data_IF_668675465433
#
_entry.id   IF_668675465433
#
_cell.length_a   1.000
_cell.length_b   1.000
_cell.length_c   1.000
_cell.angle_alpha   90.00
_cell.angle_beta   90.00
_cell.angle_gamma   90.00
#
_symmetry.space_group_name_H-M   'P 1'
#
loop_
_entity.id
_entity.type
_entity.pdbx_description
1 polymer ?
#
# COMPACT_ATOMS: atom_id res chain seq x y z
N UNK A 1 14.53 -4.67 8.20
CA UNK A 1 16.59 -4.26 9.16
C UNK A 1 15.90 -3.60 10.22
N UNK A 2 15.14 -2.78 10.32
CA UNK A 2 15.33 -1.95 11.71
C UNK A 2 14.24 -1.81 12.16
N UNK A 3 13.79 -2.46 13.25
CA UNK A 3 12.05 -2.40 14.14
C UNK A 3 12.70 -1.60 15.14
N UNK A 4 11.54 -0.65 15.69
CA UNK A 4 10.90 0.35 16.68
C UNK A 4 10.96 -0.80 18.21
N UNK A 5 11.70 -0.32 19.31
CA UNK A 5 11.83 -1.19 20.23
C UNK A 5 11.28 0.11 21.02
N UNK A 6 10.88 1.18 20.80
CA UNK A 6 10.46 2.29 22.24
C UNK A 6 10.33 3.96 21.07
N UNK A 7 9.89 4.43 22.25
CA UNK A 7 9.91 5.95 21.28
C UNK A 7 11.23 6.75 20.66
N UNK A 8 10.72 6.88 18.85
CA UNK A 8 11.60 7.46 18.73
C UNK A 8 11.50 9.13 18.63
N UNK A 9 12.44 9.91 17.77
CA UNK A 9 13.31 11.09 17.83
C UNK A 9 12.75 12.26 17.07
N UNK A 10 11.90 11.74 15.77
CA UNK A 10 12.08 12.29 14.75
C UNK A 10 10.57 12.42 14.30
N UNK A 11 9.55 12.16 14.78
CA UNK A 11 8.07 12.26 14.40
C UNK A 11 7.83 13.52 15.58
N UNK A 12 6.55 14.46 14.64
CA UNK A 12 6.27 15.42 15.54
C UNK A 12 5.76 15.24 16.49
N UNK A 13 5.48 14.08 17.17
CA UNK A 13 5.10 13.66 18.90
C UNK A 13 5.38 12.37 18.76
N UNK A 14 6.56 11.78 19.42
CA UNK A 14 6.96 10.53 19.66
C UNK A 14 6.53 9.65 20.92
N UNK A 15 5.08 8.96 21.21
CA UNK A 15 4.41 8.32 21.97
C UNK A 15 5.22 6.98 22.34
N UNK A 16 5.27 6.85 23.19
CA UNK A 16 5.90 5.55 23.96
C UNK A 16 5.13 4.18 23.09
N UNK A 17 5.72 3.06 22.57
CA UNK A 17 5.16 2.01 22.46
C UNK A 17 3.70 1.32 23.37
N UNK A 18 2.75 0.96 23.52
CA UNK A 18 2.13 0.27 24.29
C UNK A 18 2.74 -1.21 24.36
N UNK A 19 2.88 -1.72 25.92
CA UNK A 19 2.95 -3.32 26.72
C UNK A 19 3.37 -3.82 25.37
N UNK A 20 4.14 -4.92 25.10
CA UNK A 20 3.56 -5.53 23.83
C UNK A 20 3.97 -5.20 22.65
N UNK A 21 3.71 -4.05 22.23
CA UNK A 21 4.15 -3.82 20.85
C UNK A 21 5.54 -4.27 19.95
N UNK A 22 6.49 -4.09 20.59
CA UNK A 22 7.66 -3.97 19.92
C UNK A 22 7.63 -6.09 19.58
N UNK A 23 6.96 -7.01 20.80
CA UNK A 23 6.53 -8.39 20.65
C UNK A 23 5.45 -8.43 19.17
N UNK A 24 4.52 -7.60 18.86
CA UNK A 24 3.52 -7.62 18.21
C UNK A 24 3.70 -7.32 16.94
N UNK A 25 4.78 -6.40 16.69
CA UNK A 25 5.26 -5.85 15.31
C UNK A 25 6.37 -6.98 14.84
N UNK A 26 6.61 -7.60 15.79
CA UNK A 26 7.87 -8.89 15.40
C UNK A 26 7.24 -9.75 14.80
N UNK A 27 5.90 -10.36 15.97
CA UNK A 27 5.23 -11.41 15.07
C UNK A 27 4.48 -11.11 13.75
N UNK A 28 4.19 -9.73 13.37
CA UNK A 28 3.49 -8.96 12.19
C UNK A 28 4.44 -8.91 11.32
N UNK A 29 6.28 -8.83 11.35
CA UNK A 29 6.64 -9.21 10.10
C UNK A 29 7.29 -10.37 10.32
N UNK A 30 6.88 -11.61 10.78
CA UNK A 30 7.42 -13.18 10.55
C UNK A 30 5.93 -13.26 9.66
N UNK A 31 4.82 -13.03 10.18
CA UNK A 31 3.51 -13.29 9.65
C UNK A 31 2.96 -12.88 8.32
N UNK A 32 4.10 -11.77 7.82
CA UNK A 32 4.74 -11.34 6.74
C UNK A 32 5.72 -11.81 5.86
N UNK A 33 6.53 -12.63 6.62
CA UNK A 33 7.69 -13.12 5.64
C UNK A 33 8.82 -12.91 5.68
N UNK A 34 8.61 -11.92 7.02
CA UNK A 34 10.55 -11.39 7.24
C UNK A 34 11.44 -12.36 8.07
N UNK A 35 12.65 -12.46 6.98
CA UNK A 35 13.72 -13.72 7.53
C UNK A 35 14.26 -13.61 8.76
N UNK A 36 13.99 -11.89 9.21
CA UNK A 36 14.99 -11.33 10.24
C UNK A 36 14.43 -9.83 10.73
N UNK A 37 14.18 -10.26 12.10
CA UNK A 37 13.72 -8.88 12.85
C UNK A 37 14.46 -8.30 13.21
N UNK A 38 15.19 -7.03 13.22
CA UNK A 38 16.74 -6.90 13.95
C UNK A 38 16.00 -5.26 14.62
N UNK A 39 16.10 -4.73 15.68
CA UNK A 39 15.60 -4.19 16.46
C UNK A 39 17.02 -2.66 16.32
N UNK A 40 16.00 -1.44 16.05
CA UNK A 40 17.32 -0.53 16.15
C UNK A 40 16.81 0.39 16.98
N UNK A 41 17.74 0.36 18.25
CA UNK A 41 19.29 0.24 18.60
C UNK A 41 19.39 -1.13 19.53
N UNK A 42 20.31 -1.32 19.84
CA UNK A 42 20.75 -2.14 20.93
C UNK A 42 20.83 -1.27 22.15
N UNK A 43 21.65 -0.57 22.21
CA UNK A 43 21.53 0.85 23.59
C UNK A 43 21.06 1.91 22.94
N UNK A 44 20.56 2.72 23.61
CA UNK A 44 20.20 4.30 23.51
C UNK A 44 21.42 4.89 23.54
N UNK A 45 21.81 5.86 22.64
CA UNK A 45 23.07 6.79 22.57
C UNK A 45 22.43 7.91 23.57
N UNK A 46 23.56 8.53 24.63
CA UNK A 46 23.44 9.45 25.67
C UNK A 46 24.00 10.57 24.87
N UNK A 47 24.10 10.92 23.65
CA UNK A 47 24.19 12.03 22.57
C UNK A 47 24.12 12.36 21.56
N UNK A 48 23.95 13.17 20.65
CA UNK A 48 24.05 13.59 19.28
C UNK A 48 22.63 13.63 19.17
N UNK A 49 22.05 13.37 17.73
CA UNK A 49 20.55 13.88 17.30
C UNK A 49 19.95 13.13 17.62
N UNK A 50 20.16 11.49 17.98
CA UNK A 50 18.81 10.37 18.07
C UNK A 50 19.24 9.90 19.78
N UNK A 51 19.96 11.05 20.64
CA UNK A 51 19.63 11.16 22.02
C UNK A 51 18.42 10.64 22.61
N UNK A 52 17.55 10.49 22.27
CA UNK A 52 15.96 10.67 22.53
C UNK A 52 15.61 9.51 21.72
N UNK A 53 15.79 8.31 21.08
CA UNK A 53 16.06 7.16 20.57
C UNK A 53 15.59 6.41 21.42
N UNK A 54 14.96 5.10 21.99
CA UNK A 54 15.29 4.33 22.88
C UNK A 54 15.53 3.21 21.82
N UNK A 55 16.47 1.90 22.84
CA UNK A 55 16.84 1.20 22.16
C UNK A 55 15.94 0.11 23.27
N UNK A 56 17.05 -1.28 22.73
CA UNK A 56 16.72 -2.10 23.85
C UNK A 56 17.21 -1.82 25.37
N UNK A 57 18.69 -1.46 25.34
CA UNK A 57 18.52 -0.90 26.30
C UNK A 57 18.34 0.88 26.46
N UNK A 58 18.57 0.91 28.28
CA UNK A 58 18.66 2.17 28.57
C UNK A 58 20.26 3.50 28.03
N UNK A 59 20.58 3.83 28.52
CA UNK A 59 22.00 5.18 28.72
C UNK A 59 22.71 3.99 29.60
N UNK A 60 22.32 3.97 30.94
CA UNK A 60 22.66 3.48 31.75
C UNK A 60 22.87 1.97 31.60
N UNK A 61 22.44 0.89 30.18
CA UNK A 61 22.56 0.06 30.62
C UNK A 61 21.44 -1.19 30.97
N UNK A 62 20.81 -0.42 31.76
CA UNK A 62 19.61 -1.35 32.31
C UNK A 62 18.76 -1.69 30.93
N UNK A 63 17.94 -2.82 31.17
CA UNK A 63 17.13 -3.49 29.99
C UNK A 63 15.76 -2.02 29.56
N UNK A 64 15.23 -2.01 28.93
CA UNK A 64 13.99 -0.72 28.69
C UNK A 64 13.20 -2.18 28.02
N UNK A 65 11.84 -1.49 27.90
CA UNK A 65 10.30 -2.14 27.61
C UNK A 65 10.84 -3.20 26.95
N UNK A 66 11.56 -3.47 25.41
CA UNK A 66 11.30 -3.64 24.56
C UNK A 66 12.47 -4.91 24.52
N UNK A 67 13.32 -5.11 25.36
CA UNK A 67 14.58 -5.50 25.78
C UNK A 67 13.51 -7.59 26.28
N UNK A 68 12.86 -7.70 27.17
CA UNK A 68 11.98 -8.77 27.60
C UNK A 68 11.12 -9.28 26.82
N UNK A 69 10.61 -7.63 25.68
CA UNK A 69 9.40 -8.46 24.63
C UNK A 69 10.03 -9.50 23.42
N UNK A 70 11.47 -8.62 23.66
CA UNK A 70 12.71 -9.41 21.85
C UNK A 70 13.19 -10.72 22.75
N UNK A 71 13.23 -10.89 23.80
CA UNK A 71 13.44 -12.55 24.63
C UNK A 71 12.49 -13.24 24.39
N UNK A 72 11.03 -12.77 24.47
CA UNK A 72 9.99 -13.65 24.64
C UNK A 72 9.70 -14.41 23.27
N UNK A 73 9.94 -13.29 22.34
CA UNK A 73 9.30 -13.41 20.60
C UNK A 73 10.45 -14.60 20.45
N UNK A 74 12.32 -14.36 20.79
CA UNK A 74 12.76 -15.26 20.48
C UNK A 74 12.25 -16.66 21.15
N UNK A 75 11.95 -16.63 22.63
CA UNK A 75 11.55 -18.08 23.15
C UNK A 75 10.63 -18.53 22.45
N UNK A 76 9.50 -17.80 21.83
CA UNK A 76 8.46 -18.31 20.96
C UNK A 76 8.61 -18.67 19.63
N UNK A 77 9.24 -18.27 18.69
CA UNK A 77 9.45 -18.14 17.66
C UNK A 77 10.91 -20.10 18.16
N UNK A 78 11.63 -20.36 18.65
CA UNK A 78 12.23 -21.70 18.58
C UNK A 78 11.08 -22.99 19.00
N UNK A 79 9.53 -22.37 19.21
CA UNK A 79 8.81 -23.79 19.74
C UNK A 79 7.72 -23.75 18.45
N UNK A 80 7.77 -23.00 17.20
CA UNK A 80 7.71 -23.04 15.68
C UNK A 80 8.16 -23.85 15.06
N UNK A 81 7.25 -24.44 14.28
CA UNK A 81 8.11 -25.50 13.41
C UNK A 81 8.69 -24.76 12.24
N UNK A 82 9.15 -25.18 11.24
CA UNK A 82 9.58 -24.24 9.94
C UNK A 82 8.44 -24.30 9.15
N UNK A 83 8.24 -22.77 8.73
CA UNK A 83 7.09 -22.37 8.27
C UNK A 83 7.50 -21.62 7.07
N UNK A 84 6.82 -21.94 5.46
CA UNK A 84 7.29 -20.88 4.91
C UNK A 84 5.57 -19.89 4.20
N UNK A 85 5.68 -18.80 3.36
CA UNK A 85 5.00 -17.79 3.05
C UNK A 85 4.47 -18.83 1.75
N UNK A 86 2.93 -18.82 1.49
CA UNK A 86 2.27 -18.57 0.43
C UNK A 86 2.18 -17.83 -0.42
N UNK A 87 1.49 -17.73 -1.47
CA UNK A 87 1.14 -16.89 -2.41
C UNK A 87 -0.11 -16.19 -2.16
N UNK A 88 -0.35 -14.74 -2.28
CA UNK A 88 -1.80 -14.44 -1.79
C UNK A 88 -2.88 -14.54 -2.62
N UNK A 89 -4.13 -14.68 -2.16
CA UNK A 89 -5.11 -14.84 -3.63
C UNK A 89 -5.45 -13.53 -4.19
N UNK A 90 -4.92 -12.25 -3.24
CA UNK A 90 -5.12 -10.84 -3.79
C UNK A 90 -3.73 -10.24 -4.19
N UNK A 91 -3.85 -9.47 -4.97
CA UNK A 91 -2.84 -8.63 -5.79
C UNK A 91 -2.69 -7.46 -5.61
N UNK A 92 -2.09 -6.40 -5.35
CA UNK A 92 -2.15 -4.88 -5.51
C UNK A 92 -0.80 -4.20 -5.70
N UNK A 93 -1.12 -3.75 -7.49
CA UNK A 93 -0.12 -3.32 -8.00
C UNK A 93 0.54 -1.81 -7.52
N UNK A 94 1.73 -1.81 -6.95
CA UNK A 94 2.49 -0.75 -6.72
C UNK A 94 3.33 -0.08 -7.49
N UNK A 95 3.22 1.33 -7.96
CA UNK A 95 4.37 1.85 -8.89
C UNK A 95 4.83 2.86 -8.38
N UNK A 96 6.26 2.71 -8.06
CA UNK A 96 7.27 4.05 -7.98
C UNK A 96 6.90 5.34 -8.96
N UNK A 97 6.85 5.00 -9.99
CA UNK A 97 7.31 5.87 -11.26
C UNK A 97 5.52 6.65 -11.83
N UNK A 98 4.41 5.85 -11.17
CA UNK A 98 3.42 6.64 -11.20
C UNK A 98 3.35 7.49 -9.72
N UNK A 99 3.87 7.35 -8.73
CA UNK A 99 3.75 8.12 -7.27
C UNK A 99 4.71 9.43 -7.95
N UNK A 100 5.94 9.12 -8.53
CA UNK A 100 6.22 10.64 -9.36
C UNK A 100 5.33 11.25 -9.73
N UNK A 101 4.95 10.56 -11.10
CA UNK A 101 3.68 10.92 -11.95
C UNK A 101 2.72 11.88 -11.16
N UNK A 102 2.44 11.38 -10.05
CA UNK A 102 1.53 11.64 -9.51
C UNK A 102 1.84 12.91 -8.30
N UNK A 103 3.21 12.85 -7.77
CA UNK A 103 3.59 14.30 -7.28
C UNK A 103 3.94 15.66 -7.96
N UNK A 104 4.48 15.11 -9.35
CA UNK A 104 4.51 15.98 -10.25
C UNK A 104 3.43 16.86 -10.95
N UNK A 105 2.39 15.89 -11.68
CA UNK A 105 1.01 16.31 -11.53
C UNK A 105 0.19 16.09 -10.46
N UNK A 106 -0.21 16.49 -10.10
CA UNK A 106 -1.51 15.42 -9.08
C UNK A 106 -2.80 15.95 -8.95
N UNK A 107 -3.10 17.26 -10.12
CA UNK A 107 -3.82 18.23 -10.97
C UNK A 107 -5.16 18.53 -10.09
N UNK A 108 -5.40 17.80 -8.32
CA UNK A 108 -6.30 18.08 -7.46
C UNK A 108 -5.12 18.15 -5.83
N UNK A 109 -4.86 19.35 -5.33
CA UNK A 109 -3.71 19.59 -4.69
C UNK A 109 -3.82 18.25 -3.45
N UNK A 110 -5.15 17.44 -3.00
CA UNK A 110 -4.96 16.76 -2.52
C UNK A 110 -5.33 14.78 -2.99
N UNK A 111 -4.84 15.47 -4.34
CA UNK A 111 -4.71 13.57 -5.08
C UNK A 111 -2.90 12.92 -4.25
N UNK A 112 -3.55 11.67 -3.87
CA UNK A 112 -2.27 11.41 -3.25
C UNK A 112 -1.70 9.96 -3.81
N UNK A 113 -0.99 9.10 -4.85
CA UNK A 113 -1.41 7.86 -4.86
C UNK A 113 -1.28 6.78 -3.90
N UNK A 114 -0.28 7.38 -2.58
CA UNK A 114 0.40 6.59 -1.21
C UNK A 114 -1.17 6.59 -0.94
N UNK A 115 -2.08 7.44 -0.95
CA UNK A 115 -3.51 7.54 -0.06
C UNK A 115 -3.91 6.48 -0.32
N UNK A 116 -4.40 6.36 -1.91
CA UNK A 116 -4.89 5.79 -2.72
C UNK A 116 -4.81 4.15 -2.71
N UNK A 117 -3.41 4.02 -3.09
CA UNK A 117 -2.87 2.56 -2.91
C UNK A 117 -3.45 2.25 -1.11
N UNK A 118 -2.90 2.61 -0.20
CA UNK A 118 -3.12 2.51 0.61
C UNK A 118 -4.64 2.51 1.43
N UNK A 119 -5.54 3.17 0.94
CA UNK A 119 -6.88 2.70 1.23
C UNK A 119 -7.68 1.70 0.61
N UNK A 120 -6.66 0.95 -0.69
CA UNK A 120 -7.07 -0.13 -0.93
C UNK A 120 -6.81 -1.51 -0.46
N UNK A 121 -5.44 -0.88 0.34
CA UNK A 121 -4.78 -1.98 1.27
C UNK A 121 -4.80 -2.21 2.35
N UNK A 122 -5.72 -0.99 3.26
CA UNK A 122 -6.73 -1.10 4.30
C UNK A 122 -8.07 -2.05 3.81
N UNK A 123 -8.31 -1.60 2.81
CA UNK A 123 -9.97 -2.28 2.72
C UNK A 123 -9.52 -3.88 2.44
N UNK A 124 -8.46 -4.58 1.86
CA UNK A 124 -8.19 -5.88 1.80
C UNK A 124 -7.96 -6.45 2.84
N UNK A 125 -7.25 -5.42 3.84
CA UNK A 125 -6.79 -5.93 4.95
C UNK A 125 -7.99 -6.19 5.83
N UNK A 126 -9.02 -5.60 6.24
CA UNK A 126 -10.14 -5.58 6.85
C UNK A 126 -11.07 -6.26 6.76
N UNK A 127 -10.81 -7.05 5.51
CA UNK A 127 -11.76 -8.23 4.57
C UNK A 127 -10.92 -9.75 4.81
N UNK A 128 -10.04 -9.25 5.99
CA UNK A 128 -8.77 -10.62 6.03
C UNK A 128 -8.12 -11.58 5.21
N UNK A 129 -7.78 -10.63 3.85
CA UNK A 129 -7.04 -10.59 3.05
C UNK A 129 -5.44 -11.03 3.09
N UNK A 130 -5.12 -11.84 2.74
CA UNK A 130 -3.30 -12.06 2.39
C UNK A 130 -3.13 -10.98 1.05
N UNK A 131 -2.38 -10.14 1.05
CA UNK A 131 -2.02 -9.66 -0.29
C UNK A 131 -0.21 -9.84 -0.86
N UNK A 132 -0.36 -10.00 -2.00
CA UNK A 132 0.91 -10.04 -2.62
C UNK A 132 0.93 -8.10 -3.58
N UNK A 133 2.50 -7.33 -2.93
CA UNK A 133 2.56 -6.46 -3.57
C UNK A 133 3.57 -6.17 -4.99
N UNK A 134 2.48 -6.18 -5.95
CA UNK A 134 3.37 -6.46 -7.19
C UNK A 134 4.12 -5.50 -7.87
N UNK A 135 4.96 -5.60 -8.66
CA UNK A 135 5.24 -4.23 -9.74
C UNK A 135 4.64 -4.58 -10.99
N UNK A 136 4.49 -2.82 -11.41
CA UNK A 136 3.59 -2.49 -12.65
C UNK A 136 3.46 -3.63 -14.23
N UNK A 137 4.99 -4.69 -14.52
CA UNK A 137 5.47 -4.87 -15.10
C UNK A 137 4.81 -6.43 -15.18
N UNK A 138 4.43 -6.89 -13.81
CA UNK A 138 3.85 -8.03 -13.84
C UNK A 138 3.20 -9.13 -15.22
N UNK A 139 3.71 -9.89 -16.08
CA UNK A 139 3.22 -10.32 -16.88
C UNK A 139 2.53 -11.61 -16.81
N UNK A 140 2.30 -12.22 -15.69
CA UNK A 140 1.08 -13.51 -14.88
C UNK A 140 0.56 -13.32 -13.91
N UNK A 141 -0.78 -13.08 -14.02
CA UNK A 141 -1.79 -12.64 -13.21
C UNK A 141 -2.56 -13.69 -12.75
N UNK A 142 -2.45 -15.04 -13.60
CA UNK A 142 -3.35 -16.49 -13.16
C UNK A 142 -2.98 -16.95 -12.19
N UNK A 143 -2.19 -16.52 -10.91
CA UNK A 143 -2.68 -17.17 -9.98
C UNK A 143 -3.45 -16.56 -8.54
N UNK A 144 -3.89 -15.16 -9.27
CA UNK A 144 -4.52 -14.41 -8.22
C UNK A 144 -5.78 -14.19 -8.23
N UNK A 145 -6.73 -13.93 -7.54
CA UNK A 145 -8.05 -14.33 -8.10
C UNK A 145 -9.03 -12.78 -7.72
N UNK A 146 -7.98 -11.87 -7.32
CA UNK A 146 -8.64 -10.39 -7.19
C UNK A 146 -7.25 -9.53 -7.93
N UNK A 147 -7.27 -8.59 -8.28
CA UNK A 147 -5.99 -7.76 -8.79
C UNK A 147 -6.26 -6.44 -8.48
N UNK A 148 -5.56 -5.83 -8.03
CA UNK A 148 -6.08 -3.99 -8.09
C UNK A 148 -4.49 -3.57 -8.56
N UNK A 149 -5.16 -2.61 -9.31
CA UNK A 149 -4.01 -1.13 -10.08
C UNK A 149 -4.72 -0.03 -9.68
N UNK A 150 -4.58 0.22 -8.14
CA UNK A 150 -5.87 1.76 -7.99
C UNK A 150 -5.33 3.38 -8.38
N UNK A 151 -4.19 3.18 -9.06
CA UNK A 151 -4.08 4.43 -10.03
C UNK A 151 -2.56 4.53 -10.94
N UNK A 152 -2.28 3.44 -11.28
CA UNK A 152 -0.91 3.16 -12.06
C UNK A 152 -1.12 4.25 -13.19
N UNK A 153 -0.29 5.16 -13.65
CA UNK A 153 0.13 6.03 -14.44
C UNK A 153 0.01 5.53 -16.23
N UNK A 154 0.86 4.39 -16.03
CA UNK A 154 1.23 3.79 -17.04
C UNK A 154 1.18 2.35 -17.10
N UNK A 155 -0.22 1.67 -17.81
CA UNK A 155 0.07 0.22 -17.40
C UNK A 155 1.17 -0.25 -18.84
N UNK A 156 1.69 -1.36 -18.06
CA UNK A 156 2.65 -1.94 -18.87
C UNK A 156 1.88 -2.90 -20.54
N UNK A 157 2.53 -3.30 -21.63
CA UNK A 157 2.21 -3.78 -22.68
C UNK A 157 1.85 -5.72 -21.80
N UNK A 158 3.25 -6.01 -20.86
CA UNK A 158 2.92 -7.55 -20.52
C UNK A 158 1.86 -7.24 -19.44
N UNK A 159 1.93 -6.35 -18.87
CA UNK A 159 0.23 -6.20 -17.69
C UNK A 159 -0.98 -5.74 -18.19
N UNK A 160 -1.02 -5.58 -19.50
CA UNK A 160 -2.71 -5.01 -20.34
C UNK A 160 -2.88 -7.10 -21.04
N UNK A 161 -1.73 -7.16 -21.77
CA UNK A 161 -1.57 -8.85 -22.19
C UNK A 161 -2.19 -9.63 -20.84
N UNK A 162 -1.75 -9.74 -19.42
CA UNK A 162 -1.98 -10.57 -18.39
C UNK A 162 -3.32 -10.50 -17.87
N UNK A 163 -3.74 -9.09 -17.81
CA UNK A 163 -4.87 -8.75 -18.09
C UNK A 163 -6.04 -9.09 -18.80
N UNK A 164 -5.58 -9.24 -20.18
CA UNK A 164 -7.13 -9.54 -20.93
C UNK A 164 -7.13 -11.19 -21.12
N UNK A 165 -6.42 -11.69 -20.42
CA UNK A 165 -6.66 -13.40 -19.99
C UNK A 165 -6.90 -13.67 -18.56
N UNK A 166 -6.60 -12.70 -18.08
CA UNK A 166 -7.50 -13.06 -16.12
C UNK A 166 -8.55 -13.42 -16.02
N UNK A 167 -8.82 -14.34 -15.39
CA UNK A 167 -9.67 -15.29 -15.30
C UNK A 167 -10.43 -14.69 -13.68
N UNK A 168 -9.72 -13.83 -13.19
CA UNK A 168 -10.40 -12.99 -11.77
C UNK A 168 -10.74 -12.03 -12.00
N UNK A 169 -11.36 -11.33 -11.00
CA UNK A 169 -11.72 -9.79 -10.69
C UNK A 169 -10.36 -9.11 -10.92
N UNK A 170 -10.52 -7.93 -11.76
CA UNK A 170 -9.64 -6.74 -12.15
C UNK A 170 -10.17 -5.46 -11.72
N UNK A 171 -9.88 -4.51 -10.57
CA UNK A 171 -10.21 -3.50 -10.17
C UNK A 171 -9.22 -2.75 -10.23
N UNK A 172 -9.57 -1.78 -11.45
CA UNK A 172 -8.63 -0.60 -11.98
C UNK A 172 -8.69 0.63 -11.77
N UNK A 173 -8.40 1.08 -10.71
CA UNK A 173 -8.68 2.76 -10.48
C UNK A 173 -8.43 3.81 -10.57
N UNK A 174 -8.95 5.56 -10.37
CA UNK A 174 -9.27 6.26 -11.63
C UNK A 174 -7.47 6.83 -11.80
N UNK A 175 -7.36 7.55 -12.90
CA UNK A 175 -6.31 7.91 -13.47
C UNK A 175 -5.42 7.13 -14.11
N UNK A 176 -5.83 5.60 -13.83
CA UNK A 176 -4.90 4.03 -14.52
C UNK A 176 -4.57 4.26 -15.97
N UNK A 177 -3.42 4.48 -16.16
CA UNK A 177 -3.23 4.13 -17.84
C UNK A 177 -3.77 5.61 -18.63
N UNK A 178 -3.21 7.05 -17.65
CA UNK A 178 -3.86 8.08 -18.32
C UNK A 178 -2.17 9.10 -18.59
N UNK A 179 -1.42 8.21 -18.48
CA UNK A 179 0.16 8.74 -19.08
C UNK A 179 0.85 7.95 -19.93
N UNK A 180 1.64 8.22 -21.24
CA UNK A 180 2.41 7.38 -21.53
C UNK A 180 3.72 7.84 -20.95
N UNK A 181 5.08 6.91 -21.06
CA UNK A 181 6.42 7.18 -21.06
C UNK A 181 6.77 8.17 -20.70
N UNK A 182 6.50 9.56 -21.63
CA UNK A 182 7.02 10.33 -21.97
C UNK A 182 5.94 11.47 -21.14
N UNK A 183 4.77 11.40 -20.19
CA UNK A 183 4.33 11.64 -19.44
C UNK A 183 2.96 12.54 -20.68
N UNK A 184 2.67 12.11 -21.55
CA UNK A 184 1.64 12.67 -22.90
C UNK A 184 -0.07 11.94 -22.41
N UNK A 185 -0.83 12.62 -22.49
CA UNK A 185 -2.19 12.01 -23.25
C UNK A 185 -1.81 10.80 -23.89
N UNK A 186 -2.34 9.63 -23.58
CA UNK A 186 -2.24 8.32 -24.16
C UNK A 186 -3.31 8.60 -25.52
N UNK A 187 -3.39 8.00 -26.96
CA UNK A 187 -4.30 7.79 -27.68
C UNK A 187 -4.46 6.01 -27.64
N UNK A 188 -5.10 5.74 -27.88
CA UNK A 188 -6.41 5.94 -27.59
C UNK A 188 -6.74 6.24 -26.16
N UNK A 189 -7.89 7.07 -25.59
CA UNK A 189 -7.83 7.75 -24.46
C UNK A 189 -8.07 6.91 -23.05
N UNK A 190 -7.36 7.08 -22.18
CA UNK A 190 -7.85 6.42 -20.80
C UNK A 190 -9.05 5.63 -20.65
N UNK A 191 -9.55 4.93 -19.81
CA UNK A 191 -8.34 3.84 -18.95
C UNK A 191 -7.89 2.89 -20.27
N UNK A 192 -8.28 2.82 -21.21
CA UNK A 192 -7.76 1.69 -22.36
C UNK A 192 -7.35 0.88 -22.18
N UNK A 193 -8.64 -0.01 -21.43
CA UNK A 193 -8.33 -1.52 -21.25
C UNK A 193 -8.62 -2.65 -21.58
N UNK A 194 -8.29 -3.50 -21.69
CA UNK A 194 -8.71 -5.24 -22.05
C UNK A 194 -10.60 -5.25 -21.90
N UNK A 195 -11.40 -5.46 -22.95
CA UNK A 195 -12.26 -6.00 -22.35
C UNK A 195 -13.60 -5.02 -22.23
N UNK A 196 -13.15 -3.49 -21.89
CA UNK A 196 -13.57 -2.21 -21.51
C UNK A 196 -13.87 -1.16 -22.18
N UNK A 197 -14.94 -0.91 -23.26
CA UNK A 197 -15.34 -0.02 -23.79
C UNK A 197 -16.02 1.23 -22.81
N UNK A 198 -14.85 1.93 -22.10
CA UNK A 198 -14.98 3.22 -21.91
C UNK A 198 -13.90 4.23 -22.09
N UNK A 199 -13.71 5.75 -21.99
CA UNK A 199 -13.55 6.68 -22.30
C UNK A 199 -13.58 7.71 -21.45
N UNK A 200 -12.20 7.95 -20.56
CA UNK A 200 -12.68 9.17 -19.69
C UNK A 200 -12.31 10.30 -20.66
N UNK A 201 -13.60 10.92 -20.53
CA UNK A 201 -13.89 12.15 -21.30
C UNK A 201 -12.77 13.52 -20.76
N UNK A 202 -13.47 13.30 -19.61
CA UNK A 202 -13.00 14.84 -18.54
C UNK A 202 -12.59 14.48 -17.07
N UNK A 203 -11.78 15.15 -16.15
CA UNK A 203 -11.65 14.77 -15.19
C UNK A 203 -12.01 16.21 -14.17
N UNK A 204 -12.58 16.01 -13.01
CA UNK A 204 -12.56 16.90 -12.28
C UNK A 204 -11.69 16.93 -10.82
N UNK A 205 -11.22 18.12 -10.11
CA UNK A 205 -10.82 17.68 -8.11
C UNK A 205 -11.75 18.39 -7.92
N UNK A 206 -11.78 17.69 -6.81
CA UNK A 206 -12.72 18.01 -5.52
C UNK A 206 -11.94 18.33 -4.25
N UNK A 207 -12.61 19.31 -4.01
CA UNK A 207 -12.13 19.86 -2.29
C UNK A 207 -12.76 18.26 -1.73
N UNK A 208 -11.89 18.34 -0.33
CA UNK A 208 -11.51 17.30 0.25
C UNK A 208 -12.92 16.76 1.09
N UNK A 209 -13.59 17.93 1.67
CA UNK A 209 -15.07 18.27 2.25
C UNK A 209 -16.16 18.28 1.22
N UNK A 210 -16.02 17.73 0.20
CA UNK A 210 -16.97 17.63 -1.54
C UNK A 210 -17.44 16.19 -1.76
N UNK A 211 -17.88 15.64 -0.72
CA UNK A 211 -18.24 14.06 -1.14
C UNK A 211 -19.39 14.12 -2.34
N UNK A 212 -18.96 13.35 -3.25
CA UNK A 212 -20.10 12.87 -4.38
C UNK A 212 -20.46 11.73 -3.78
N UNK A 213 -21.97 11.49 -3.35
CA UNK A 213 -22.84 10.23 -3.07
C UNK A 213 -22.80 9.03 -4.01
N UNK A 214 -22.85 8.56 -3.76
CA UNK A 214 -23.26 6.58 -4.60
C UNK A 214 -24.79 6.74 -4.00
N UNK A 215 -25.23 5.80 -4.81
CA UNK A 215 -26.53 5.23 -4.98
C UNK A 215 -26.90 4.58 -3.85
N UNK A 216 -25.97 3.21 -3.67
CA UNK A 216 -25.99 2.41 -2.71
C UNK A 216 -25.55 2.56 -1.77
N UNK A 217 -25.24 4.12 -1.19
CA UNK A 217 -24.63 4.46 0.11
C UNK A 217 -23.30 4.54 -0.02
N UNK A 218 -22.83 5.44 0.71
CA UNK A 218 -21.49 6.19 0.98
C UNK A 218 -21.29 6.87 -0.14
N UNK A 219 -19.70 7.71 0.00
CA UNK A 219 -19.81 8.76 -0.87
C UNK A 219 -17.78 8.37 -1.63
N UNK A 220 -17.39 8.85 -2.67
CA UNK A 220 -16.17 9.17 -3.16
C UNK A 220 -15.82 10.41 -2.95
N UNK A 221 -14.56 10.72 -2.40
CA UNK A 221 -13.41 12.16 -2.44
C UNK A 221 -12.45 11.81 -3.26
N UNK A 222 -12.06 13.46 -3.50
CA UNK A 222 -10.88 14.06 -4.33
C UNK A 222 -10.89 14.04 -5.71
N UNK A 223 -11.58 12.89 -6.43
CA UNK A 223 -11.36 12.84 -7.83
C UNK A 223 -12.55 12.32 -8.99
N UNK A 224 -12.59 12.82 -9.65
CA UNK A 224 -13.91 12.40 -10.47
C UNK A 224 -13.56 12.36 -12.21
N UNK A 225 -13.61 11.01 -12.65
CA UNK A 225 -13.60 11.12 -14.48
C UNK A 225 -15.34 10.73 -14.36
N UNK A 226 -15.36 11.51 -15.79
CA UNK A 226 -16.33 11.71 -16.61
C UNK A 226 -16.31 10.78 -17.37
N UNK A 227 -16.91 9.60 -17.65
CA UNK A 227 -16.67 8.76 -18.46
C UNK A 227 -17.53 8.39 -19.84
N UNK A 228 -17.46 8.18 -21.02
CA UNK A 228 -18.31 7.93 -22.47
C UNK A 228 -18.09 6.48 -22.18
N UNK A 229 -18.80 5.63 -22.15
CA UNK A 229 -18.94 4.30 -21.68
C UNK A 229 -20.64 3.64 -22.36
N UNK A 230 -19.89 2.21 -22.75
CA UNK A 230 -21.37 0.99 -23.16
C UNK A 230 -21.08 0.18 -21.89
N UNK A 231 -20.21 0.39 -21.35
CA UNK A 231 -19.94 -0.88 -19.97
C UNK A 231 -20.94 -0.74 -19.06
N UNK A 232 -21.96 -1.61 -18.74
CA UNK A 232 -22.45 -2.47 -17.14
C UNK A 232 -21.80 -1.63 -16.08
N UNK A 233 -22.49 0.38 -15.61
CA UNK A 233 -22.53 0.46 -14.39
C UNK A 233 -23.05 -0.04 -13.11
N UNK A 234 -22.34 -0.58 -12.15
CA UNK A 234 -22.91 -1.77 -10.69
C UNK A 234 -23.28 -0.30 -9.96
N UNK A 235 -22.94 1.23 -9.81
CA UNK A 235 -22.62 1.64 -9.16
C UNK A 235 -23.18 3.51 -9.56
N UNK A 236 -23.52 4.16 -9.56
CA UNK A 236 -23.85 5.49 -9.57
C UNK A 236 -24.28 6.87 -8.85
N UNK A 237 -23.82 7.81 -9.07
CA UNK A 237 -23.62 8.92 -8.57
C UNK A 237 -25.16 10.20 -8.75
#
# INVERSE_FOLDING_TARGET
MEQQPGPVNWAPWNLDPLPGMARLWAWEAFAHGAEAVCYFRWRQAPFAQEQMHAGLLRPDSVPAQAYEETAQVAAELAQIPDVSTARADAALVFDYASAWAWETQPQGRDFSYFRLVFDAYKALRKLGLNIDILPPDTADLSAYKLVLAPGVATLSAPFLDALAIHQGIALIGPRSNSKTAEFAIPLPLPPNLPGLNATVARVESLPPDVPVPLTAGGNFLHWREKLETTAEGIETT
#
